data_IF_849263620948
#
_entry.id   IF_849263620948
#
_cell.length_a   1.000
_cell.length_b   1.000
_cell.length_c   1.000
_cell.angle_alpha   90.00
_cell.angle_beta   90.00
_cell.angle_gamma   90.00
#
_symmetry.space_group_name_H-M   'P 1'
#
loop_
_entity.id
_entity.type
_entity.pdbx_description
1 polymer ?
#
# COMPACT_ATOMS: atom_id res chain seq x y z
N UNK A 1 75.98 -25.01 -41.96
CA UNK A 1 74.90 -24.46 -41.70
C UNK A 1 75.30 -23.22 -41.19
N UNK A 2 76.45 -22.10 -41.65
CA UNK A 2 75.38 -21.13 -42.33
C UNK A 2 74.42 -20.23 -41.66
N UNK A 3 74.78 -18.92 -40.74
CA UNK A 3 75.09 -17.78 -41.29
C UNK A 3 74.16 -17.21 -42.22
N UNK A 4 74.35 -15.65 -42.29
CA UNK A 4 74.86 -14.38 -42.35
C UNK A 4 74.14 -13.50 -42.41
N UNK A 5 74.59 -12.35 -41.32
CA UNK A 5 74.72 -11.01 -41.13
C UNK A 5 73.44 -9.83 -41.81
N UNK A 6 73.56 -8.98 -40.64
CA UNK A 6 73.06 -7.73 -40.67
C UNK A 6 73.88 -6.95 -42.02
N UNK A 7 73.92 -5.22 -42.19
CA UNK A 7 72.32 -4.23 -41.94
C UNK A 7 73.08 -3.18 -43.34
N UNK A 8 71.82 -1.74 -43.10
CA UNK A 8 72.40 -0.42 -43.92
C UNK A 8 71.55 -0.12 -43.11
N UNK A 9 72.23 1.23 -42.44
CA UNK A 9 72.20 2.27 -42.37
C UNK A 9 72.67 3.22 -43.11
N UNK A 10 71.53 4.46 -43.97
CA UNK A 10 71.99 5.19 -44.81
C UNK A 10 71.80 6.55 -43.91
N UNK A 11 73.59 7.20 -43.25
CA UNK A 11 73.41 8.72 -43.25
C UNK A 11 73.16 9.46 -44.53
N UNK A 12 72.61 10.84 -44.37
CA UNK A 12 73.47 12.01 -44.15
C UNK A 12 72.87 12.87 -44.52
N UNK A 13 73.12 13.89 -43.56
CA UNK A 13 73.78 15.33 -43.94
C UNK A 13 72.38 16.51 -44.37
N UNK A 14 72.27 17.55 -43.86
CA UNK A 14 72.49 19.06 -43.75
C UNK A 14 71.91 19.82 -42.78
N UNK A 15 72.18 20.56 -41.59
CA UNK A 15 72.94 21.68 -41.81
C UNK A 15 72.75 23.21 -42.21
N UNK A 16 71.64 23.95 -41.89
CA UNK A 16 71.86 24.90 -41.59
C UNK A 16 70.99 26.21 -41.71
N UNK A 17 71.13 26.73 -40.61
CA UNK A 17 70.82 28.42 -40.50
C UNK A 17 70.07 29.38 -41.22
N UNK A 18 69.62 30.33 -40.38
CA UNK A 18 68.77 31.50 -40.67
C UNK A 18 67.21 31.84 -40.70
N UNK A 19 66.70 32.61 -40.59
CA UNK A 19 66.94 33.85 -39.33
C UNK A 19 65.32 34.58 -39.14
N UNK A 20 64.79 35.17 -38.63
CA UNK A 20 64.03 36.07 -38.77
C UNK A 20 62.33 36.05 -38.71
N UNK A 21 61.99 36.12 -38.08
CA UNK A 21 60.77 37.01 -37.62
C UNK A 21 59.50 37.23 -39.37
N UNK A 22 58.68 36.75 -38.70
CA UNK A 22 57.09 37.19 -38.49
C UNK A 22 56.02 35.98 -39.51
N UNK A 23 54.94 36.15 -38.37
CA UNK A 23 53.14 35.90 -38.61
C UNK A 23 53.28 34.38 -39.10
N UNK A 24 52.70 33.17 -38.15
CA UNK A 24 51.76 32.82 -38.26
C UNK A 24 51.49 31.31 -37.19
N UNK A 25 50.60 31.82 -36.38
CA UNK A 25 50.62 30.53 -35.48
C UNK A 25 48.71 30.73 -35.82
N UNK A 26 47.82 30.46 -36.40
CA UNK A 26 46.82 29.95 -36.55
C UNK A 26 45.67 29.28 -34.62
N UNK A 27 45.01 29.87 -34.48
CA UNK A 27 43.97 29.34 -34.02
C UNK A 27 42.64 30.14 -34.16
N UNK A 28 42.08 28.97 -34.73
CA UNK A 28 40.47 29.35 -35.84
C UNK A 28 39.75 29.71 -34.61
N UNK A 29 38.82 30.48 -34.24
CA UNK A 29 37.60 30.83 -34.90
C UNK A 29 37.10 31.66 -34.18
N UNK A 30 36.63 32.94 -35.10
CA UNK A 30 35.71 34.11 -35.03
C UNK A 30 34.53 33.68 -35.14
N UNK A 31 33.34 33.95 -33.98
CA UNK A 31 32.18 34.12 -33.59
C UNK A 31 31.53 34.19 -35.04
N UNK A 32 29.92 33.98 -35.35
CA UNK A 32 29.00 34.75 -34.92
C UNK A 32 27.48 34.08 -34.57
N UNK A 33 26.77 34.74 -33.63
CA UNK A 33 25.37 34.81 -33.39
C UNK A 33 24.70 33.67 -34.24
N UNK A 34 23.75 33.02 -33.30
CA UNK A 34 22.53 32.03 -33.84
C UNK A 34 21.98 32.17 -32.30
N UNK A 35 21.23 33.49 -32.09
CA UNK A 35 19.70 33.43 -32.03
C UNK A 35 18.86 32.02 -31.71
N UNK A 36 18.27 32.59 -30.39
CA UNK A 36 17.09 31.90 -30.75
C UNK A 36 16.81 29.97 -30.46
N UNK A 37 16.79 29.16 -29.58
CA UNK A 37 15.80 28.45 -29.56
C UNK A 37 15.37 28.14 -27.92
N UNK A 38 15.05 29.64 -27.24
CA UNK A 38 14.59 29.46 -25.76
C UNK A 38 13.30 29.86 -26.20
N UNK A 39 12.47 29.02 -26.82
CA UNK A 39 10.69 29.20 -26.41
C UNK A 39 9.98 28.09 -26.30
N UNK A 40 9.15 27.51 -25.48
CA UNK A 40 8.16 26.96 -25.25
C UNK A 40 8.21 25.51 -24.57
N UNK A 41 8.22 25.21 -23.79
CA UNK A 41 7.26 24.69 -22.70
C UNK A 41 6.83 25.37 -21.70
N UNK A 42 6.01 24.79 -21.35
CA UNK A 42 5.01 26.34 -19.95
C UNK A 42 5.54 25.68 -18.58
N UNK A 43 6.06 26.55 -18.04
CA UNK A 43 6.32 25.85 -16.71
C UNK A 43 5.05 26.18 -16.05
N UNK A 44 4.28 24.85 -16.10
CA UNK A 44 2.97 24.11 -14.95
C UNK A 44 3.70 23.70 -13.67
N UNK A 45 4.09 24.57 -13.10
CA UNK A 45 4.31 24.72 -11.65
C UNK A 45 3.96 24.83 -10.22
N UNK A 46 2.86 26.43 -10.53
CA UNK A 46 1.83 26.33 -9.45
C UNK A 46 0.33 25.37 -9.31
N UNK A 47 -0.20 26.09 -10.52
CA UNK A 47 -1.44 25.57 -10.65
C UNK A 47 -1.93 23.53 -10.18
N UNK A 48 -0.90 22.66 -10.79
CA UNK A 48 -1.03 21.11 -10.49
C UNK A 48 -0.43 21.01 -9.14
N UNK A 49 -0.09 21.91 -8.54
CA UNK A 49 0.50 21.39 -7.01
C UNK A 49 -0.53 21.22 -5.97
N UNK A 50 -1.41 22.36 -6.12
CA UNK A 50 -3.12 22.50 -5.46
C UNK A 50 -4.09 21.28 -5.59
N UNK A 51 -3.82 20.29 -6.99
CA UNK A 51 -4.89 19.38 -7.11
C UNK A 51 -3.84 17.94 -6.37
N UNK A 52 -2.79 17.70 -6.27
CA UNK A 52 -1.79 16.98 -5.98
C UNK A 52 -1.31 16.40 -4.52
N UNK A 53 -1.74 17.30 -3.63
CA UNK A 53 -1.12 18.03 -2.42
C UNK A 53 -1.89 16.55 -1.29
N UNK A 54 -0.97 15.25 -1.41
CA UNK A 54 -1.30 14.05 -0.62
C UNK A 54 -0.97 14.31 0.92
N UNK A 55 -0.48 15.42 1.54
CA UNK A 55 -0.74 15.93 2.60
C UNK A 55 -1.63 16.54 3.08
N UNK A 56 -2.13 17.52 1.84
CA UNK A 56 -3.37 18.52 2.09
C UNK A 56 -5.07 17.68 2.38
N UNK A 57 -4.45 16.68 1.09
CA UNK A 57 -6.10 15.25 1.60
C UNK A 57 -6.23 14.44 2.17
N UNK A 58 -4.90 14.02 2.75
CA UNK A 58 -5.19 13.09 4.05
C UNK A 58 -5.07 14.00 5.37
N UNK A 59 -4.87 15.40 5.69
CA UNK A 59 -4.62 15.89 6.59
C UNK A 59 -5.36 15.44 7.90
N UNK A 60 -6.89 15.37 7.79
CA UNK A 60 -7.65 15.13 8.29
C UNK A 60 -7.76 13.37 9.11
N UNK A 61 -7.38 12.48 7.98
CA UNK A 61 -6.98 11.58 8.06
C UNK A 61 -5.87 11.08 9.38
N UNK A 62 -4.82 11.62 9.21
CA UNK A 62 -3.65 12.19 10.18
C UNK A 62 -3.64 12.19 11.75
N UNK A 63 -4.82 13.47 11.43
CA UNK A 63 -5.19 13.75 12.72
C UNK A 63 -6.01 13.35 13.64
N UNK A 64 -6.98 12.69 13.17
CA UNK A 64 -8.08 11.07 13.34
C UNK A 64 -6.88 9.95 14.05
N UNK A 65 -6.46 9.19 13.12
CA UNK A 65 -5.05 8.48 13.01
C UNK A 65 -4.19 8.58 14.60
N UNK A 66 -3.99 10.05 14.70
CA UNK A 66 -3.16 10.63 15.82
C UNK A 66 -4.21 10.62 17.21
N UNK A 67 -5.15 10.90 17.07
CA UNK A 67 -6.62 11.06 17.82
C UNK A 67 -7.15 9.60 18.49
N UNK A 68 -6.84 8.50 17.90
CA UNK A 68 -7.66 7.08 17.92
C UNK A 68 -6.01 6.28 18.40
N UNK A 69 -4.89 7.20 19.33
CA UNK A 69 -4.36 6.46 20.06
C UNK A 69 -4.41 4.86 20.11
N UNK A 70 -2.97 3.84 19.22
CA UNK A 70 -3.01 3.38 19.01
C UNK A 70 -2.02 2.38 20.07
N UNK A 71 -2.98 1.95 20.76
CA UNK A 71 -2.63 0.99 22.33
C UNK A 71 -3.15 -0.07 22.12
N UNK A 72 -2.13 -1.51 21.57
CA UNK A 72 -2.43 -2.97 21.87
C UNK A 72 -2.44 -3.71 22.86
N UNK A 73 -3.91 -4.93 22.62
CA UNK A 73 -3.79 -5.75 23.56
C UNK A 73 -3.05 -6.64 23.50
N UNK A 74 -2.62 -7.22 24.93
CA UNK A 74 -1.56 -7.64 25.10
C UNK A 74 -2.31 -9.37 25.45
N UNK A 75 -1.81 -10.28 24.66
CA UNK A 75 -2.27 -11.46 24.97
C UNK A 75 -1.90 -13.01 24.07
N UNK A 76 -0.52 -13.18 24.05
CA UNK A 76 -0.21 -14.34 24.10
C UNK A 76 1.27 -14.69 23.21
N UNK A 77 2.25 -15.19 24.04
CA UNK A 77 4.03 -15.38 23.56
C UNK A 77 4.86 -14.43 23.91
N UNK A 78 5.79 -14.84 24.54
CA UNK A 78 7.00 -14.24 25.36
C UNK A 78 7.97 -13.60 24.87
N UNK A 79 8.78 -12.75 25.72
CA UNK A 79 10.15 -12.45 25.98
C UNK A 79 10.64 -10.99 25.28
N UNK A 80 9.99 -10.15 24.21
CA UNK A 80 10.72 -9.27 23.28
C UNK A 80 9.95 -8.06 23.05
N UNK A 81 9.70 -7.30 24.00
CA UNK A 81 8.70 -6.32 24.11
C UNK A 81 8.90 -5.06 23.48
N UNK A 82 10.33 -5.01 23.15
CA UNK A 82 10.86 -3.39 22.60
C UNK A 82 10.13 -3.57 21.13
N UNK A 83 9.28 -4.29 20.31
CA UNK A 83 8.71 -4.24 19.05
C UNK A 83 7.16 -4.53 19.13
N UNK A 84 6.41 -3.69 20.05
CA UNK A 84 5.11 -3.71 19.65
C UNK A 84 4.63 -2.91 18.24
N UNK A 85 4.18 -3.59 17.52
CA UNK A 85 4.17 -3.03 15.98
C UNK A 85 3.09 -2.38 15.98
N UNK A 86 2.24 -1.93 16.87
CA UNK A 86 1.58 -0.79 16.66
C UNK A 86 2.00 0.73 16.98
N UNK A 87 3.06 0.59 17.80
CA UNK A 87 4.03 1.64 18.33
C UNK A 87 4.92 2.26 17.57
N UNK A 88 5.41 0.80 16.27
CA UNK A 88 5.84 0.83 14.67
C UNK A 88 4.99 2.11 13.81
N UNK A 89 4.13 1.83 14.13
CA UNK A 89 3.51 2.76 13.50
C UNK A 89 3.15 4.55 13.77
N UNK A 90 3.44 4.44 14.87
CA UNK A 90 3.62 5.99 16.02
C UNK A 90 4.67 6.40 15.92
N UNK A 91 5.88 5.54 15.75
CA UNK A 91 7.09 6.17 15.43
C UNK A 91 7.65 5.96 14.76
N UNK A 92 6.68 5.11 13.69
CA UNK A 92 7.27 5.90 12.07
C UNK A 92 6.18 6.86 11.42
N UNK A 93 5.28 6.99 12.01
CA UNK A 93 4.41 8.43 11.45
C UNK A 93 5.53 9.30 11.24
N UNK A 94 6.52 9.57 11.45
CA UNK A 94 7.64 10.60 10.51
C UNK A 94 8.56 10.16 9.44
N UNK A 95 8.41 9.02 9.23
CA UNK A 95 8.69 7.99 8.02
C UNK A 95 7.57 8.18 7.20
N UNK A 96 6.44 8.21 7.63
CA UNK A 96 5.27 8.51 6.47
C UNK A 96 5.24 9.99 6.46
N UNK A 97 5.65 11.14 7.29
CA UNK A 97 5.68 11.90 7.07
C UNK A 97 6.61 12.61 5.70
N UNK A 98 7.79 11.84 6.19
CA UNK A 98 8.52 11.79 5.33
C UNK A 98 8.69 11.30 3.80
N UNK A 99 8.00 10.17 3.46
CA UNK A 99 7.50 9.53 2.26
C UNK A 99 6.47 10.65 2.18
N UNK A 100 5.45 11.18 2.31
CA UNK A 100 4.72 12.38 1.71
C UNK A 100 5.68 13.17 1.29
N UNK A 101 6.36 14.23 2.20
CA UNK A 101 7.47 15.37 1.63
C UNK A 101 7.81 14.81 0.24
N UNK A 102 8.60 13.49 0.32
CA UNK A 102 9.49 12.90 -0.74
C UNK A 102 8.51 12.86 -2.12
N UNK A 103 7.02 12.74 -1.71
CA UNK A 103 6.03 12.34 -2.78
C UNK A 103 5.70 13.84 -3.08
N UNK A 104 4.91 14.38 -2.53
CA UNK A 104 5.57 16.29 -2.88
C UNK A 104 6.53 16.88 -4.06
N UNK A 105 7.56 15.99 -3.77
CA UNK A 105 8.82 16.16 -4.35
C UNK A 105 9.03 15.84 -5.44
N UNK A 106 8.24 14.93 -5.73
CA UNK A 106 8.33 13.73 -7.17
C UNK A 106 8.57 14.60 -8.02
N UNK A 107 9.78 14.66 -8.89
CA UNK A 107 9.71 15.34 -10.20
C UNK A 107 9.37 13.46 -11.49
N UNK A 108 8.53 13.46 -11.88
CA UNK A 108 8.25 12.83 -13.33
C UNK A 108 8.00 13.84 -14.25
N UNK A 109 8.75 13.47 -15.60
CA UNK A 109 8.66 14.31 -16.80
C UNK A 109 7.46 13.88 -17.25
N UNK A 110 6.45 12.72 -17.24
CA UNK A 110 5.55 12.19 -17.27
C UNK A 110 4.77 11.83 -16.48
N UNK A 111 3.89 12.80 -15.81
CA UNK A 111 2.76 12.93 -14.59
C UNK A 111 1.45 13.73 -16.04
N UNK A 112 0.47 12.98 -14.68
CA UNK A 112 -0.90 13.42 -15.05
C UNK A 112 -1.50 13.54 -13.93
N UNK A 113 -2.15 14.93 -13.27
CA UNK A 113 -2.30 15.37 -12.29
C UNK A 113 -3.59 14.35 -11.47
N UNK A 114 -4.05 14.40 -10.59
CA UNK A 114 -5.13 13.22 -9.95
C UNK A 114 -6.13 13.46 -9.58
N UNK A 115 -7.20 14.51 -10.05
CA UNK A 115 -8.40 15.37 -9.98
C UNK A 115 -9.25 14.16 -9.00
N UNK A 116 -9.57 12.94 -9.20
CA UNK A 116 -10.37 12.06 -8.36
C UNK A 116 -9.42 11.43 -7.07
N UNK A 117 -7.92 11.86 -6.87
CA UNK A 117 -7.32 11.47 -5.37
C UNK A 117 -8.56 11.67 -4.38
N UNK A 118 -9.27 13.14 -3.97
CA UNK A 118 -9.63 13.74 -3.19
C UNK A 118 -10.78 12.90 -2.83
N UNK A 119 -11.63 12.84 -3.71
CA UNK A 119 -13.37 12.37 -4.07
C UNK A 119 -12.63 10.70 -3.59
N UNK A 120 -11.78 10.09 -4.34
CA UNK A 120 -11.98 8.56 -3.76
C UNK A 120 -11.23 8.67 -2.32
N UNK A 121 -10.50 9.17 -1.92
CA UNK A 121 -9.92 9.08 -0.35
C UNK A 121 -11.08 9.27 0.70
N UNK A 122 -11.75 10.15 0.24
CA UNK A 122 -12.82 10.57 1.11
C UNK A 122 -13.94 9.36 0.78
N UNK A 123 -14.34 9.05 0.00
CA UNK A 123 -15.23 7.73 -0.04
C UNK A 123 -14.98 6.77 0.23
N UNK A 124 -13.56 6.11 0.44
CA UNK A 124 -13.27 5.05 1.09
C UNK A 124 -12.99 5.38 2.32
N UNK A 125 -12.52 6.24 2.97
CA UNK A 125 -12.47 6.46 4.07
C UNK A 125 -13.93 6.45 4.85
N UNK A 126 -14.93 7.74 4.12
CA UNK A 126 -15.79 7.09 4.64
C UNK A 126 -16.80 5.96 4.74
N UNK A 127 -17.12 5.46 3.79
CA UNK A 127 -17.75 4.07 3.73
C UNK A 127 -16.89 2.60 4.22
N UNK A 128 -15.55 2.89 4.99
CA UNK A 128 -15.06 1.98 5.89
C UNK A 128 -15.39 2.12 6.95
N UNK A 129 -15.51 3.77 7.63
CA UNK A 129 -15.22 4.30 9.07
C UNK A 129 -17.05 4.14 9.36
N UNK A 130 -18.29 4.52 7.93
CA UNK A 130 -19.42 4.59 8.43
C UNK A 130 -19.80 3.18 8.50
N UNK A 131 -19.40 1.83 7.80
CA UNK A 131 -19.46 0.69 8.03
C UNK A 131 -18.88 0.42 9.49
N UNK A 132 -17.85 0.29 9.91
CA UNK A 132 -17.51 0.24 11.62
C UNK A 132 -17.79 1.07 12.43
N UNK A 133 -18.66 2.14 11.99
CA UNK A 133 -19.40 2.61 13.26
C UNK A 133 -20.75 1.49 13.31
N UNK A 134 -21.15 1.45 12.45
CA UNK A 134 -22.55 0.64 12.17
C UNK A 134 -22.38 -0.51 13.06
N UNK A 135 -20.90 -1.88 12.61
CA UNK A 135 -20.38 -2.37 13.47
C UNK A 135 -20.64 -2.48 14.43
N UNK A 136 -20.06 -1.46 14.82
CA UNK A 136 -19.62 -0.92 16.81
C UNK A 136 -21.06 -0.75 17.25
N UNK A 137 -21.78 -0.03 16.57
CA UNK A 137 -23.31 -0.25 17.51
C UNK A 137 -23.72 -1.74 17.39
N UNK A 138 -24.20 -2.68 16.66
CA UNK A 138 -25.00 -3.54 16.71
C UNK A 138 -24.02 -4.37 17.45
N UNK A 139 -22.76 -4.32 17.37
CA UNK A 139 -22.02 -5.71 19.07
C UNK A 139 -22.57 -4.94 20.41
N UNK A 140 -22.64 -3.50 20.37
CA UNK A 140 -23.04 -2.83 21.28
C UNK A 140 -24.66 -3.09 21.75
N UNK A 141 -25.31 -3.16 21.11
CA UNK A 141 -26.88 -3.48 20.40
C UNK A 141 -26.90 -4.77 21.15
N UNK A 142 -26.37 -5.82 20.90
CA UNK A 142 -25.91 -7.50 20.60
C UNK A 142 -25.99 -7.72 22.02
N UNK A 143 -24.83 -7.27 23.10
CA UNK A 143 -24.34 -7.18 24.29
C UNK A 143 -25.27 -6.45 25.33
N UNK A 144 -25.51 -5.71 25.07
CA UNK A 144 -26.37 -4.81 26.14
C UNK A 144 -27.59 -4.77 26.17
N UNK A 145 -27.52 -5.39 27.79
CA UNK A 145 -28.92 -6.44 28.68
C UNK A 145 -30.24 -5.25 28.39
N UNK A 146 -30.63 -5.48 27.49
CA UNK A 146 -32.31 -4.46 26.84
C UNK A 146 -33.73 -5.42 27.23
N UNK A 147 -34.48 -4.69 27.41
CA UNK A 147 -35.80 -5.92 27.52
C UNK A 147 -36.44 -6.35 29.10
N UNK A 148 -37.19 -6.49 29.64
CA UNK A 148 -38.20 -7.19 30.55
C UNK A 148 -37.60 -8.32 31.02
N UNK A 149 -37.03 -9.14 30.14
CA UNK A 149 -36.38 -10.45 30.31
C UNK A 149 -34.93 -10.06 31.21
N UNK A 150 -34.52 -8.94 30.81
CA UNK A 150 -33.00 -8.60 30.92
C UNK A 150 -32.79 -8.01 32.11
N UNK A 151 -33.96 -6.98 32.37
CA UNK A 151 -34.47 -6.25 33.76
C UNK A 151 -34.36 -7.63 34.83
N UNK A 152 -34.84 -8.30 34.73
CA UNK A 152 -35.44 -9.70 35.59
C UNK A 152 -34.37 -10.37 36.22
N UNK A 153 -33.40 -10.84 34.82
CA UNK A 153 -32.39 -11.53 35.04
C UNK A 153 -31.44 -10.18 35.53
N UNK A 154 -30.85 -9.44 35.52
CA UNK A 154 -30.21 -8.11 36.27
C UNK A 154 -30.39 -8.46 37.69
N UNK A 155 -31.81 -8.24 38.44
CA UNK A 155 -32.11 -8.25 39.45
C UNK A 155 -31.99 -9.70 40.02
N UNK A 156 -32.19 -10.58 39.68
CA UNK A 156 -31.96 -12.07 40.01
C UNK A 156 -30.55 -12.24 40.16
N UNK A 157 -29.17 -11.90 39.64
CA UNK A 157 -27.77 -11.64 39.58
C UNK A 157 -27.75 -10.76 40.39
N UNK A 158 -27.94 -9.86 40.73
CA UNK A 158 -27.64 -8.74 41.81
C UNK A 158 -26.93 -7.69 41.07
N UNK A 159 -26.97 -8.07 39.53
CA UNK A 159 -25.84 -7.14 38.91
C UNK A 159 -26.22 -5.89 38.14
N UNK A 160 -25.07 -4.96 37.95
CA UNK A 160 -25.61 -3.82 36.69
C UNK A 160 -25.58 -3.90 35.34
N UNK A 161 -26.64 -3.34 34.68
CA UNK A 161 -26.51 -3.35 33.15
C UNK A 161 -25.10 -3.25 32.59
N UNK A 162 -24.23 -2.35 33.34
CA UNK A 162 -22.62 -2.12 32.74
C UNK A 162 -21.57 -3.44 33.21
N UNK A 163 -21.96 -3.67 34.27
CA UNK A 163 -21.56 -5.23 34.85
C UNK A 163 -21.76 -6.48 33.85
N UNK A 164 -23.37 -6.52 33.77
CA UNK A 164 -23.32 -7.54 32.92
C UNK A 164 -22.92 -7.46 31.18
N UNK A 165 -23.40 -6.31 30.94
CA UNK A 165 -22.69 -5.70 29.38
C UNK A 165 -20.57 -5.84 29.36
N UNK A 166 -20.07 -5.88 30.29
CA UNK A 166 -19.09 -5.97 30.66
C UNK A 166 -18.33 -7.20 30.31
N UNK A 167 -19.32 -8.26 30.92
CA UNK A 167 -19.09 -9.47 31.00
C UNK A 167 -19.27 -10.23 29.76
N UNK A 168 -20.23 -10.02 28.81
CA UNK A 168 -20.62 -10.35 27.68
C UNK A 168 -19.43 -10.16 26.94
N UNK A 169 -19.21 -8.24 26.92
CA UNK A 169 -18.41 -7.95 25.39
C UNK A 169 -17.05 -8.22 26.37
N UNK A 170 -16.52 -8.78 27.23
CA UNK A 170 -15.35 -9.17 27.46
C UNK A 170 -15.21 -10.52 28.24
N UNK A 171 -15.81 -11.53 27.99
CA UNK A 171 -15.71 -12.55 28.34
C UNK A 171 -14.82 -13.17 29.13
N UNK A 172 -13.69 -12.83 28.20
CA UNK A 172 -12.21 -13.40 28.77
C UNK A 172 -11.61 -12.77 29.94
N UNK A 173 -11.87 -11.48 30.05
CA UNK A 173 -11.47 -10.38 31.07
C UNK A 173 -12.12 -10.98 32.41
N UNK A 174 -13.47 -10.95 32.23
CA UNK A 174 -14.30 -10.91 33.13
C UNK A 174 -13.95 -12.21 34.18
N UNK A 175 -13.56 -13.18 33.73
CA UNK A 175 -13.18 -14.69 34.31
C UNK A 175 -11.89 -14.88 35.36
N UNK A 176 -10.89 -13.31 34.85
CA UNK A 176 -9.67 -13.48 35.18
C UNK A 176 -9.42 -12.24 36.38
N UNK A 177 -10.45 -11.29 35.88
CA UNK A 177 -10.44 -9.97 37.01
C UNK A 177 -11.47 -9.79 37.05
N UNK A 178 -12.09 -9.29 38.50
CA UNK A 178 -13.52 -8.70 38.73
C UNK A 178 -13.86 -7.55 38.61
N UNK A 179 -15.37 -7.73 38.56
CA UNK A 179 -15.72 -6.44 38.09
C UNK A 179 -15.24 -4.99 38.98
N UNK A 180 -14.54 -3.83 38.00
CA UNK A 180 -14.37 -2.44 38.87
C UNK A 180 -14.40 -1.70 37.63
N UNK A 181 -15.14 -0.31 38.09
CA UNK A 181 -15.68 0.23 37.28
C UNK A 181 -14.75 1.07 36.55
N UNK A 182 -13.57 1.52 37.13
CA UNK A 182 -12.67 2.37 36.50
C UNK A 182 -11.63 1.66 35.11
N UNK A 183 -11.83 0.38 35.63
CA UNK A 183 -11.12 -0.93 34.88
C UNK A 183 -11.51 -1.01 33.81
N UNK A 184 -13.10 -1.45 34.12
CA UNK A 184 -13.97 -1.37 32.85
C UNK A 184 -14.12 -0.41 31.77
N UNK A 185 -14.28 1.16 32.26
CA UNK A 185 -14.74 2.19 31.45
C UNK A 185 -12.42 2.22 30.58
N UNK A 186 -11.81 1.93 31.58
CA UNK A 186 -10.37 1.70 30.50
C UNK A 186 -10.48 0.64 29.25
N UNK A 187 -10.95 -0.41 29.73
CA UNK A 187 -11.32 -1.56 28.86
C UNK A 187 -12.04 -1.86 27.48
N UNK A 188 -13.08 -0.81 28.01
CA UNK A 188 -14.00 -0.04 27.11
C UNK A 188 -13.45 0.98 26.11
N UNK A 189 -12.70 2.00 26.36
CA UNK A 189 -12.10 2.85 25.92
C UNK A 189 -10.87 2.36 25.07
N UNK A 190 -10.26 1.42 25.14
CA UNK A 190 -9.18 0.48 24.93
C UNK A 190 -9.44 -0.32 23.48
N UNK A 191 -10.93 -0.45 23.97
CA UNK A 191 -11.80 -1.84 22.96
C UNK A 191 -12.05 -1.02 21.73
N UNK A 192 -12.36 0.38 21.59
CA UNK A 192 -13.28 1.04 20.60
C UNK A 192 -12.00 2.12 19.74
N UNK A 193 -11.09 2.06 20.31
CA UNK A 193 -9.73 2.81 19.80
C UNK A 193 -9.44 1.81 19.10
N UNK A 194 -8.91 0.87 19.68
CA UNK A 194 -8.27 -0.70 18.87
C UNK A 194 -9.25 -0.85 17.64
N UNK A 195 -10.69 -1.12 17.59
CA UNK A 195 -11.13 -1.26 16.59
C UNK A 195 -11.44 -0.11 15.43
N UNK A 196 -11.39 0.91 15.84
CA UNK A 196 -11.20 2.44 14.94
C UNK A 196 -9.35 2.20 14.11
N UNK A 197 -8.64 1.90 15.18
CA UNK A 197 -7.30 2.03 14.89
C UNK A 197 -6.89 1.07 13.78
N UNK A 198 -7.42 -0.39 13.94
CA UNK A 198 -7.16 -1.10 12.90
C UNK A 198 -7.62 -0.95 11.02
N UNK A 199 -9.35 -0.22 11.42
CA UNK A 199 -10.02 0.17 9.99
C UNK A 199 -9.24 1.56 9.53
N UNK A 200 -8.75 2.10 10.29
CA UNK A 200 -7.56 3.69 9.80
C UNK A 200 -6.25 2.86 9.12
N UNK A 201 -5.98 1.29 9.68
CA UNK A 201 -4.72 0.78 9.45
C UNK A 201 -4.60 0.21 7.80
N UNK A 202 -5.98 -0.13 7.01
CA UNK A 202 -6.50 -0.70 6.32
C UNK A 202 -6.97 0.43 5.35
N UNK A 203 -7.58 1.81 5.84
CA UNK A 203 -7.63 2.98 5.01
C UNK A 203 -6.19 3.39 4.73
N UNK A 204 -5.19 3.48 5.28
CA UNK A 204 -3.87 3.94 5.23
C UNK A 204 -3.38 3.01 3.92
N UNK A 205 -3.37 1.73 3.83
CA UNK A 205 -2.67 0.96 3.15
C UNK A 205 -3.48 0.89 1.99
N UNK A 206 -4.96 1.22 1.61
CA UNK A 206 -5.60 1.70 0.67
C UNK A 206 -5.38 2.71 -0.23
N UNK A 207 -5.38 3.95 0.75
CA UNK A 207 -4.75 5.47 -0.31
C UNK A 207 -3.74 5.39 -0.59
N UNK A 208 -2.80 4.83 0.44
CA UNK A 208 -1.52 4.82 -0.31
C UNK A 208 -1.19 4.33 -1.68
N UNK A 209 -1.66 3.11 -1.46
CA UNK A 209 -2.03 1.90 -2.80
C UNK A 209 -2.71 2.89 -3.83
N UNK A 210 -3.56 3.50 -3.90
CA UNK A 210 -4.46 4.19 -3.99
C UNK A 210 -3.54 5.43 -5.03
N UNK A 211 -2.59 5.76 -4.75
CA UNK A 211 -1.65 7.08 -5.10
C UNK A 211 -0.62 6.54 -5.63
N UNK A 212 0.20 4.99 -5.31
CA UNK A 212 1.21 4.38 -6.40
C UNK A 212 0.64 4.11 -7.97
N UNK A 213 -1.13 3.11 -7.62
CA UNK A 213 -1.03 2.81 -8.85
C UNK A 213 -1.43 3.80 -9.60
N UNK A 214 -2.02 4.66 -9.09
CA UNK A 214 -2.70 5.93 -10.28
C UNK A 214 -1.02 6.72 -10.98
N UNK A 215 -0.42 6.52 -10.15
CA UNK A 215 1.11 7.15 -10.54
C UNK A 215 1.91 6.36 -11.62
N UNK A 216 1.56 4.54 -12.00
CA UNK A 216 2.15 3.95 -12.66
C UNK A 216 0.96 4.14 -14.27
N UNK A 217 -0.01 4.40 -13.40
CA UNK A 217 -0.84 4.33 -14.43
C UNK A 217 -1.07 5.44 -15.60
N UNK A 218 -1.00 6.59 -15.10
CA UNK A 218 -0.64 7.68 -15.83
C UNK A 218 0.40 7.55 -16.38
N UNK A 219 1.79 7.20 -16.06
CA UNK A 219 3.11 6.52 -16.88
C UNK A 219 2.21 5.74 -17.95
N UNK A 220 1.71 4.73 -17.91
CA UNK A 220 1.35 3.41 -18.83
C UNK A 220 0.84 4.57 -20.09
N UNK A 221 -0.06 5.54 -19.69
CA UNK A 221 -0.91 6.47 -20.10
C UNK A 221 0.06 7.23 -21.20
N UNK A 222 0.77 7.80 -20.72
CA UNK A 222 1.82 8.42 -21.61
C UNK A 222 2.95 7.43 -22.64
N UNK A 223 3.56 6.64 -21.97
CA UNK A 223 3.48 5.13 -22.85
C UNK A 223 2.66 5.42 -24.27
N UNK A 224 1.78 5.11 -23.93
CA UNK A 224 0.78 4.62 -25.23
C UNK A 224 0.68 6.05 -26.05
N UNK A 225 0.91 7.42 -25.57
CA UNK A 225 0.86 8.58 -26.23
C UNK A 225 2.20 8.68 -27.17
N UNK A 226 3.23 7.79 -26.10
CA UNK A 226 4.81 8.11 -27.25
C UNK A 226 4.76 7.47 -28.20
N UNK A 227 3.69 5.87 -27.78
CA UNK A 227 3.62 4.95 -29.25
C UNK A 227 2.64 5.21 -30.29
N UNK A 228 1.86 6.10 -29.86
CA UNK A 228 0.69 6.75 -30.92
C UNK A 228 1.61 7.66 -31.79
N UNK A 229 1.74 8.60 -31.34
CA UNK A 229 2.65 9.58 -32.20
C UNK A 229 3.98 8.58 -32.95
N UNK A 230 3.88 7.93 -34.01
CA UNK A 230 4.92 7.16 -34.66
C UNK A 230 6.31 8.48 -35.15
N UNK A 231 7.17 8.22 -33.73
CA UNK A 231 8.22 9.24 -34.24
C UNK A 231 8.76 8.99 -32.59
N UNK A 232 8.87 8.02 -31.80
CA UNK A 232 9.00 7.88 -30.37
C UNK A 232 10.50 8.07 -30.41
N UNK A 233 11.32 9.22 -30.49
CA UNK A 233 12.49 9.71 -30.24
C UNK A 233 13.22 8.78 -28.86
N UNK A 234 14.30 8.42 -29.11
CA UNK A 234 15.26 7.61 -28.38
C UNK A 234 14.85 8.30 -27.14
N UNK A 235 15.15 9.84 -26.89
CA UNK A 235 15.14 10.60 -25.45
C UNK A 235 13.96 10.35 -25.01
N UNK A 236 12.55 10.29 -24.95
CA UNK A 236 11.14 9.77 -24.87
C UNK A 236 11.39 8.68 -24.02
N UNK A 237 11.73 7.53 -24.58
CA UNK A 237 12.25 6.16 -24.07
C UNK A 237 12.94 5.95 -22.94
N UNK A 238 14.13 6.41 -22.76
CA UNK A 238 15.09 6.62 -21.91
C UNK A 238 14.54 7.70 -20.46
N UNK A 239 13.84 8.47 -21.01
CA UNK A 239 13.22 9.47 -19.87
C UNK A 239 12.11 8.52 -19.21
N UNK A 240 11.26 7.64 -19.90
CA UNK A 240 10.03 7.11 -19.75
C UNK A 240 10.82 5.96 -18.71
N UNK A 241 11.75 5.34 -19.12
CA UNK A 241 12.07 4.04 -18.44
C UNK A 241 12.57 5.15 -16.92
N UNK A 242 13.23 5.86 -16.80
CA UNK A 242 13.38 6.60 -15.97
C UNK A 242 12.83 7.05 -14.73
N UNK A 243 11.41 7.38 -14.93
CA UNK A 243 10.44 7.75 -14.14
C UNK A 243 9.89 6.28 -13.91
N UNK A 244 9.46 5.49 -14.66
CA UNK A 244 9.47 3.88 -14.26
C UNK A 244 10.36 3.66 -12.99
N UNK A 245 11.52 3.48 -13.28
CA UNK A 245 12.78 3.41 -12.34
C UNK A 245 12.30 4.20 -11.03
N UNK A 246 12.21 5.68 -11.09
CA UNK A 246 11.82 6.67 -9.78
C UNK A 246 10.74 6.12 -9.02
N UNK A 247 9.70 5.91 -10.13
CA UNK A 247 8.61 5.33 -9.29
C UNK A 247 8.57 3.57 -8.51
N UNK A 248 9.45 2.74 -8.96
CA UNK A 248 9.82 1.91 -8.48
C UNK A 248 10.61 2.09 -7.08
N UNK A 249 11.24 3.02 -7.24
CA UNK A 249 12.18 3.32 -5.46
C UNK A 249 11.31 3.59 -4.27
N UNK A 250 10.11 4.57 -4.77
CA UNK A 250 9.03 4.49 -4.53
C UNK A 250 8.31 4.24 -3.91
N UNK A 251 8.31 2.86 -4.74
CA UNK A 251 6.91 2.15 -4.06
C UNK A 251 8.12 0.88 -3.43
N UNK A 252 9.06 1.22 -3.25
CA UNK A 252 10.14 -0.08 -2.34
C UNK A 252 10.13 0.58 -1.25
N UNK A 253 10.01 2.05 -1.12
CA UNK A 253 10.03 2.68 0.15
C UNK A 253 8.60 2.85 0.91
N UNK A 254 7.69 2.97 0.16
CA UNK A 254 6.22 2.85 0.67
C UNK A 254 6.33 1.25 0.71
N UNK A 255 6.29 0.32 0.39
CA UNK A 255 6.36 -1.38 1.09
C UNK A 255 7.12 -1.57 2.10
N UNK A 256 8.31 -1.08 2.57
CA UNK A 256 9.14 -0.94 3.38
C UNK A 256 8.42 -0.39 4.70
N UNK A 257 7.53 0.41 4.16
CA UNK A 257 6.37 0.93 5.57
C UNK A 257 5.29 0.74 5.62
N UNK A 258 4.83 -0.01 4.78
CA UNK A 258 3.63 -0.19 4.66
C UNK A 258 3.73 -2.37 5.02
N UNK A 259 4.85 -2.58 4.89
CA UNK A 259 5.01 -4.15 5.00
C UNK A 259 4.55 -4.61 6.43
N UNK A 260 5.00 -4.37 7.86
CA UNK A 260 4.60 -4.93 8.44
C UNK A 260 3.37 -4.39 8.96
N UNK A 261 2.47 -3.58 8.52
CA UNK A 261 1.30 -3.03 8.45
C UNK A 261 0.43 -4.67 7.82
N UNK A 262 0.94 -4.16 6.58
CA UNK A 262 -0.18 -5.22 5.88
C UNK A 262 -0.24 -6.99 6.33
N UNK A 263 0.82 -7.45 7.01
CA UNK A 263 1.30 -8.83 7.43
C UNK A 263 0.42 -8.20 8.32
N UNK A 264 0.07 -7.29 9.38
CA UNK A 264 -0.73 -7.64 10.54
C UNK A 264 -2.14 -7.53 9.95
N UNK A 265 -2.28 -6.99 8.91
CA UNK A 265 -4.13 -6.46 9.25
C UNK A 265 -4.45 -7.86 8.30
N UNK A 266 -3.46 -8.31 7.32
CA UNK A 266 -3.62 -9.18 6.90
C UNK A 266 -4.53 -10.36 7.96
N UNK A 267 -3.20 -10.83 8.80
CA UNK A 267 -3.03 -11.93 10.18
C UNK A 267 -4.34 -11.51 10.74
N UNK A 268 -4.85 -10.64 11.38
CA UNK A 268 -5.51 -10.37 12.04
C UNK A 268 -7.20 -10.15 11.40
N UNK A 269 -6.88 -9.82 9.88
CA UNK A 269 -8.19 -10.04 9.33
C UNK A 269 -8.82 -11.64 9.28
N UNK A 270 -8.37 -12.72 9.12
CA UNK A 270 -7.53 -13.96 8.64
C UNK A 270 -8.41 -14.36 10.32
N UNK A 271 -7.68 -14.08 11.25
CA UNK A 271 -7.83 -14.68 12.57
C UNK A 271 -9.47 -14.40 12.53
N UNK A 272 -9.74 -12.66 12.62
CA UNK A 272 -11.01 -12.62 13.15
C UNK A 272 -12.29 -13.13 12.18
N UNK A 273 -11.93 -13.31 10.88
CA UNK A 273 -12.42 -14.50 9.70
C UNK A 273 -12.98 -15.54 10.67
N UNK A 274 -11.89 -16.25 10.54
CA UNK A 274 -11.88 -17.42 11.12
C UNK A 274 -12.96 -17.50 12.27
N UNK A 275 -12.45 -16.75 13.07
CA UNK A 275 -13.84 -16.67 14.87
C UNK A 275 -15.11 -15.96 14.44
N UNK A 276 -15.52 -15.44 13.01
CA UNK A 276 -17.06 -15.34 13.40
C UNK A 276 -17.22 -16.18 12.52
N UNK A 277 -16.52 -17.12 11.48
CA UNK A 277 -17.26 -18.18 11.17
C UNK A 277 -17.35 -19.63 12.22
N UNK A 278 -16.34 -19.60 13.02
CA UNK A 278 -16.95 -20.53 14.44
C UNK A 278 -17.88 -19.75 14.91
N UNK A 279 -18.15 -18.85 15.24
CA UNK A 279 -19.48 -18.08 15.90
C UNK A 279 -20.59 -18.50 15.80
N UNK A 280 -20.53 -18.56 14.15
CA UNK A 280 -21.76 -18.60 13.24
C UNK A 280 -21.82 -20.10 13.79
N UNK A 281 -21.61 -21.45 14.22
CA UNK A 281 -21.90 -22.76 14.45
C UNK A 281 -22.71 -23.02 15.94
N UNK A 282 -22.77 -21.45 16.49
CA UNK A 282 -23.11 -21.10 17.66
C UNK A 282 -24.54 -21.18 17.74
N UNK A 283 -25.50 -21.73 18.09
CA UNK A 283 -26.89 -21.34 17.67
C UNK A 283 -27.50 -20.32 18.55
N UNK A 284 -26.36 -20.40 19.50
CA UNK A 284 -26.87 -19.12 20.75
C UNK A 284 -26.47 -17.84 20.76
N UNK A 285 -25.74 -17.86 19.46
CA UNK A 285 -25.24 -16.28 18.80
C UNK A 285 -26.19 -15.83 17.79
N UNK A 286 -27.21 -16.05 17.50
CA UNK A 286 -27.75 -15.86 16.44
C UNK A 286 -29.36 -15.93 16.79
N UNK A 287 -29.75 -15.68 18.34
CA UNK A 287 -30.90 -16.26 18.92
C UNK A 287 -31.84 -15.09 18.86
N UNK A 288 -31.17 -13.50 18.61
CA UNK A 288 -31.95 -12.51 18.27
C UNK A 288 -31.74 -11.97 16.59
N UNK A 289 -33.19 -11.36 16.39
CA UNK A 289 -32.45 -10.42 15.21
C UNK A 289 -31.08 -9.91 15.14
N UNK A 290 -31.26 -9.14 16.03
CA UNK A 290 -30.28 -8.17 16.32
C UNK A 290 -28.74 -8.44 16.14
N UNK A 291 -28.38 -9.99 16.84
CA UNK A 291 -27.51 -10.89 16.80
C UNK A 291 -27.33 -11.54 15.55
N UNK A 292 -28.59 -11.95 14.76
CA UNK A 292 -28.35 -12.26 13.56
C UNK A 292 -27.80 -11.24 12.78
N UNK A 293 -28.58 -9.76 12.28
CA UNK A 293 -28.24 -9.02 11.41
C UNK A 293 -26.78 -7.93 12.03
N UNK A 294 -26.00 -8.36 13.10
CA UNK A 294 -24.63 -7.57 13.87
C UNK A 294 -23.70 -9.38 13.32
N UNK A 295 -24.35 -10.01 12.78
CA UNK A 295 -23.27 -11.00 12.70
C UNK A 295 -22.75 -11.53 11.33
N UNK A 296 -24.19 -11.19 10.32
CA UNK A 296 -23.66 -10.56 9.00
C UNK A 296 -23.08 -9.80 8.82
N UNK A 297 -23.45 -8.55 9.11
CA UNK A 297 -22.56 -7.41 8.43
C UNK A 297 -21.33 -7.02 9.14
N UNK A 298 -20.93 -8.12 10.35
CA UNK A 298 -19.53 -8.17 10.89
C UNK A 298 -18.92 -8.60 9.69
N UNK A 299 -19.13 -9.65 9.31
CA UNK A 299 -18.37 -10.58 8.27
C UNK A 299 -18.30 -9.54 7.01
N UNK A 300 -19.53 -8.75 6.10
CA UNK A 300 -19.50 -8.45 5.22
C UNK A 300 -18.02 -7.51 5.00
N UNK A 301 -18.29 -6.82 6.61
CA UNK A 301 -17.80 -5.82 6.69
C UNK A 301 -16.00 -6.05 6.81
N UNK A 302 -15.64 -7.35 7.38
CA UNK A 302 -14.08 -7.76 7.74
C UNK A 302 -13.97 -7.92 6.00
N UNK A 303 -14.94 -8.51 5.28
CA UNK A 303 -14.38 -9.12 4.37
C UNK A 303 -14.35 -7.96 3.00
N UNK A 304 -15.19 -7.36 3.15
CA UNK A 304 -15.17 -5.84 2.31
C UNK A 304 -13.39 -5.11 2.59
N UNK A 305 -13.30 -5.19 3.83
CA UNK A 305 -12.36 -4.53 3.86
C UNK A 305 -10.70 -5.14 3.75
N UNK A 306 -10.71 -6.59 3.86
CA UNK A 306 -9.61 -7.42 3.19
C UNK A 306 -9.56 -7.56 1.92
N UNK A 307 -10.63 -7.43 0.94
CA UNK A 307 -10.70 -7.34 -0.40
C UNK A 307 -10.00 -5.58 -0.76
N UNK A 308 -10.74 -4.73 -0.60
CA UNK A 308 -10.33 -3.70 -0.22
C UNK A 308 -9.18 -2.95 -0.44
N UNK A 309 -8.42 -3.73 0.14
CA UNK A 309 -6.95 -3.92 0.87
C UNK A 309 -6.05 -4.15 -0.47
N UNK A 310 -6.91 -5.53 -0.67
CA UNK A 310 -6.06 -6.45 -1.45
C UNK A 310 -5.72 -6.53 -3.10
N UNK A 311 -7.26 -5.63 -3.53
CA UNK A 311 -7.37 -5.07 -5.13
C UNK A 311 -6.87 -3.61 -5.11
N UNK A 312 -6.75 -2.99 -4.18
CA UNK A 312 -6.25 -1.78 -4.19
C UNK A 312 -3.92 -1.80 -4.20
N UNK A 313 -3.83 -3.04 -3.40
CA UNK A 313 -2.47 -3.21 -3.60
C UNK A 313 -1.69 -4.04 -4.96
N UNK A 314 -3.33 -4.80 -5.45
CA UNK A 314 -2.86 -5.70 -6.48
C UNK A 314 -3.27 -4.52 -7.86
N UNK A 315 -3.66 -3.83 -8.24
CA UNK A 315 -3.62 -2.50 -8.93
C UNK A 315 -2.35 -2.06 -8.57
N UNK A 316 -1.35 -1.92 -7.77
CA UNK A 316 -0.38 -1.54 -8.28
C UNK A 316 0.41 -2.41 -9.15
N UNK A 317 0.59 -3.76 -8.75
CA UNK A 317 1.16 -5.22 -9.37
C UNK A 317 0.74 -4.66 -10.44
N UNK A 318 -0.31 -4.72 -11.15
CA UNK A 318 -0.80 -4.73 -12.09
C UNK A 318 -0.41 -3.65 -13.56
N UNK A 319 -0.19 -2.32 -12.66
CA UNK A 319 0.30 -1.31 -13.59
C UNK A 319 1.74 -1.13 -13.61
N UNK A 320 2.31 -1.94 -12.52
CA UNK A 320 3.85 -1.84 -12.83
C UNK A 320 4.26 -2.81 -13.60
N UNK A 321 3.79 -3.49 -13.98
CA UNK A 321 3.96 -4.77 -14.91
C UNK A 321 3.28 -4.70 -16.27
N UNK A 322 2.61 -3.42 -16.37
CA UNK A 322 1.95 -3.50 -17.65
C UNK A 322 3.12 -2.84 -18.65
N UNK A 323 3.98 -2.02 -17.62
CA UNK A 323 5.08 -0.98 -18.55
C UNK A 323 5.79 -2.11 -19.64
N UNK A 324 6.11 -3.37 -19.07
CA UNK A 324 6.65 -4.26 -19.89
C UNK A 324 6.39 -4.79 -21.47
N UNK A 325 4.78 -4.76 -21.21
CA UNK A 325 3.53 -4.16 -22.89
C UNK A 325 4.35 -3.41 -23.70
N UNK A 326 4.44 -2.09 -22.91
CA UNK A 326 4.59 -1.17 -23.81
C UNK A 326 6.41 -1.00 -24.19
N UNK A 327 6.90 -1.39 -23.06
CA UNK A 327 8.41 -1.55 -23.78
C UNK A 327 8.54 -2.98 -24.95
N UNK A 328 8.25 -3.77 -25.02
CA UNK A 328 7.90 -4.63 -26.22
C UNK A 328 7.04 -3.94 -27.58
N UNK A 329 6.59 -2.61 -27.30
CA UNK A 329 5.87 -2.41 -28.71
C UNK A 329 6.93 -0.81 -28.98
N UNK A 330 8.09 -0.33 -28.39
CA UNK A 330 8.93 -0.06 -29.03
C UNK A 330 9.48 0.28 -30.18
N UNK A 331 9.75 1.09 -31.11
CA UNK A 331 10.11 1.07 -31.90
C UNK A 331 11.51 0.56 -32.31
N UNK A 332 12.22 -0.35 -32.88
CA UNK A 332 13.47 -1.02 -33.41
C UNK A 332 14.33 0.39 -33.16
N UNK A 333 14.29 1.26 -33.65
CA UNK A 333 15.43 2.38 -33.89
C UNK A 333 15.29 3.05 -32.10
N UNK A 334 14.40 2.86 -31.56
CA UNK A 334 14.75 3.45 -30.22
C UNK A 334 14.49 2.18 -29.08
N UNK A 335 14.75 0.76 -29.66
CA UNK A 335 14.83 -0.43 -28.57
C UNK A 335 16.64 -0.40 -28.20
N UNK A 336 17.31 0.36 -27.55
CA UNK A 336 18.38 -0.19 -26.77
C UNK A 336 18.86 -0.94 -25.51
N UNK A 337 19.91 -1.39 -25.01
CA UNK A 337 20.31 -2.23 -24.03
C UNK A 337 19.04 -2.12 -22.61
N UNK A 338 19.06 -0.35 -22.39
CA UNK A 338 18.19 -0.13 -21.13
C UNK A 338 16.83 -0.59 -21.73
N UNK A 339 15.99 -0.74 -22.33
CA UNK A 339 14.51 -1.19 -22.71
C UNK A 339 14.45 -2.65 -22.70
N UNK A 340 15.45 -3.18 -23.22
CA UNK A 340 15.90 -4.60 -22.96
C UNK A 340 15.71 -5.04 -21.51
N UNK A 341 16.76 -4.48 -21.20
CA UNK A 341 17.23 -4.79 -19.59
C UNK A 341 15.86 -4.40 -18.88
N UNK A 342 15.18 -3.42 -18.73
CA UNK A 342 14.51 -3.22 -17.83
C UNK A 342 12.65 -3.93 -18.38
N UNK A 343 12.71 -4.54 -19.16
CA UNK A 343 11.55 -5.25 -20.04
C UNK A 343 11.93 -6.73 -19.24
N UNK A 344 12.93 -7.04 -19.35
CA UNK A 344 13.36 -8.61 -18.64
C UNK A 344 13.51 -8.17 -17.17
N UNK A 345 13.52 -7.13 -16.94
CA UNK A 345 13.51 -7.46 -15.31
C UNK A 345 12.43 -7.26 -14.70
N UNK A 346 11.28 -6.27 -15.58
CA UNK A 346 9.68 -6.64 -15.46
C UNK A 346 9.21 -7.82 -15.32
N UNK A 347 9.69 -8.69 -16.34
CA UNK A 347 9.19 -9.89 -16.60
C UNK A 347 9.73 -11.05 -16.06
N UNK A 348 11.13 -10.90 -15.11
CA UNK A 348 11.69 -11.36 -14.14
C UNK A 348 10.90 -11.50 -12.96
N UNK A 349 10.68 -10.58 -12.43
CA UNK A 349 10.00 -9.98 -10.75
C UNK A 349 8.87 -9.83 -10.72
N UNK A 350 7.97 -10.06 -9.52
CA UNK A 350 7.17 -10.01 -8.94
C UNK A 350 7.02 -7.82 -8.22
N UNK A 351 6.83 -7.42 -8.95
CA UNK A 351 6.92 -5.74 -8.11
C UNK A 351 5.39 -5.32 -8.14
N UNK A 352 5.27 -5.13 -6.52
CA UNK A 352 4.38 -4.80 -5.37
C UNK A 352 4.49 -4.35 -4.24
N UNK A 353 2.92 -4.56 -3.69
CA UNK A 353 3.56 -4.69 -1.66
C UNK A 353 3.58 -5.98 -1.05
N UNK A 354 4.17 -5.96 -0.28
CA UNK A 354 4.30 -7.26 0.57
C UNK A 354 4.39 -7.44 2.07
N UNK A 355 4.07 -8.62 2.48
CA UNK A 355 3.58 -8.98 3.85
C UNK A 355 4.58 -9.33 4.26
N UNK A 356 5.67 -8.67 4.60
CA UNK A 356 6.95 -8.86 5.69
C UNK A 356 7.87 -10.15 4.73
N UNK A 357 7.53 -9.65 3.36
CA UNK A 357 8.42 -10.52 2.52
C UNK A 357 7.61 -12.37 2.31
N UNK A 358 7.10 -12.29 3.64
CA UNK A 358 6.02 -14.13 2.98
C UNK A 358 5.21 -13.94 1.95
N UNK A 359 4.71 -12.76 1.15
CA UNK A 359 3.29 -12.81 0.11
C UNK A 359 3.55 -11.37 -0.12
N UNK A 360 2.50 -11.02 -1.87
CA UNK A 360 2.74 -9.92 -2.45
C UNK A 360 1.33 -10.04 -3.21
N UNK A 361 0.56 -8.99 -2.37
CA UNK A 361 -0.50 -8.60 -2.93
C UNK A 361 -0.79 -8.42 -4.64
N UNK A 362 -1.58 -9.35 -5.11
CA UNK A 362 -1.44 -9.66 -6.43
C UNK A 362 -3.28 -10.28 -6.74
N UNK A 363 -3.41 -10.01 -8.10
CA UNK A 363 -4.65 -10.79 -8.03
C UNK A 363 -4.97 -12.08 -7.85
N UNK A 364 -3.84 -13.33 -8.34
CA UNK A 364 -3.72 -14.55 -7.68
C UNK A 364 -3.90 -14.40 -6.46
N UNK A 365 -3.65 -13.92 -5.69
CA UNK A 365 -3.56 -13.66 -4.05
C UNK A 365 -5.31 -13.62 -3.22
N UNK A 366 -5.53 -12.57 -3.97
CA UNK A 366 -7.12 -12.20 -4.18
C UNK A 366 -8.17 -13.66 -4.02
N UNK A 367 -8.05 -14.35 -5.17
CA UNK A 367 -8.53 -15.51 -5.96
C UNK A 367 -8.41 -16.72 -4.70
N UNK A 368 -7.42 -16.67 -4.03
CA UNK A 368 -6.51 -17.42 -2.79
C UNK A 368 -7.60 -17.48 -1.53
N UNK A 369 -7.45 -15.95 -1.36
CA UNK A 369 -7.88 -15.71 -0.08
C UNK A 369 -9.70 -15.78 -0.14
N UNK A 370 -10.41 -15.61 -1.04
CA UNK A 370 -11.65 -15.52 -1.92
C UNK A 370 -12.07 -17.18 -1.11
N UNK A 371 -11.20 -18.33 -1.98
CA UNK A 371 -11.06 -19.58 -2.20
C UNK A 371 -11.24 -20.40 -0.88
N UNK A 372 -9.99 -19.91 -0.34
CA UNK A 372 -9.99 -20.28 1.37
C UNK A 372 -11.32 -20.06 2.15
N UNK A 373 -12.10 -18.48 1.95
CA UNK A 373 -13.28 -18.18 2.28
C UNK A 373 -14.54 -19.54 2.46
N UNK A 374 -14.36 -19.46 1.42
CA UNK A 374 -15.64 -20.57 0.53
C UNK A 374 -15.64 -21.52 1.12
N UNK A 375 -14.21 -22.56 1.14
CA UNK A 375 -13.77 -23.95 1.56
C UNK A 375 -13.79 -23.99 2.94
N UNK A 376 -13.82 -22.91 3.69
CA UNK A 376 -13.78 -22.76 5.12
C UNK A 376 -15.61 -23.35 5.05
N UNK A 377 -16.54 -22.21 4.89
CA UNK A 377 -17.46 -22.22 4.58
C UNK A 377 -18.39 -23.52 4.56
N UNK A 378 -17.45 -24.08 2.96
CA UNK A 378 -18.61 -25.71 2.91
C UNK A 378 -18.09 -26.70 3.80
N UNK A 379 -16.91 -26.84 4.64
CA UNK A 379 -16.57 -27.36 5.84
C UNK A 379 -17.22 -27.61 6.86
N UNK A 380 -17.47 -26.27 7.04
CA UNK A 380 -18.51 -25.96 8.41
C UNK A 380 -19.84 -26.06 8.06
N UNK A 381 -20.65 -26.26 7.02
CA UNK A 381 -21.77 -26.58 6.17
C UNK A 381 -21.71 -27.91 6.73
N UNK A 382 -20.77 -28.57 6.51
CA UNK A 382 -20.81 -30.23 6.22
C UNK A 382 -20.69 -30.65 7.66
N UNK A 383 -19.95 -30.65 8.26
CA UNK A 383 -19.95 -30.70 10.01
C UNK A 383 -20.84 -30.51 10.72
N UNK A 384 -21.84 -29.05 10.07
CA UNK A 384 -23.12 -29.31 10.92
C UNK A 384 -24.25 -29.95 10.73
N UNK A 385 -24.37 -30.46 9.23
CA UNK A 385 -25.16 -31.53 8.72
C UNK A 385 -24.51 -32.40 8.99
N UNK A 386 -23.41 -32.84 9.13
CA UNK A 386 -22.70 -34.39 10.20
C UNK A 386 -23.51 -34.41 11.88
N UNK A 387 -23.26 -33.36 12.06
CA UNK A 387 -23.77 -33.16 13.66
C UNK A 387 -25.78 -33.33 13.68
N UNK A 388 -25.92 -32.84 12.87
CA UNK A 388 -27.65 -32.78 12.68
C UNK A 388 -28.14 -34.31 12.61
N UNK A 389 -27.53 -35.32 11.57
CA UNK A 389 -27.91 -36.08 11.40
C UNK A 389 -27.65 -37.48 11.92
N UNK A 390 -26.61 -36.47 13.19
CA UNK A 390 -26.53 -37.72 14.92
C UNK A 390 -27.54 -37.84 15.19
N UNK A 391 -28.01 -36.91 15.63
CA UNK A 391 -28.71 -36.31 16.73
C UNK A 391 -30.36 -36.66 16.13
N UNK A 392 -30.77 -37.20 15.17
CA UNK A 392 -32.05 -38.17 14.63
C UNK A 392 -31.81 -39.16 14.67
#
# INVERSE_FOLDING_TARGET
MASIKFPSNWNSRRRKDRRESFRSQDVIFSRPIIRHVESHFPVLTSRARIEDDLYLNFRLFFIFGKLIGLVPFQGLFQRDYKKLRYFHFYRNSLQLIHLIHKWNDLRLYFTKPDVHLFRDVNLVAAVVMISAILENLFVNLKYFPMGQEAEVRLQKLNRSALEEYFINCNYQWSVLVAYHHALNLFTFVNNKLALYAWNYADITIILLSRAIYFKFQALNSQGEDILFHKGAEQLKWSQFIRDYETLRKILQEVNNFLSPLIFITYGIGIYFLCLQFHNRLNPYENATPIAAIYALWSIFHLIGRILLVSISGARINDWAHQVADLLRRCPNKAYLSDVERTENFISSKIIGLTGLGCFTITKPLILNVIAVIFTFEMVLLQALQASLNKST
#
